data_IF_284825805271
#
_entry.id   IF_284825805271
#
_cell.length_a   1.000
_cell.length_b   1.000
_cell.length_c   1.000
_cell.angle_alpha   90.00
_cell.angle_beta   90.00
_cell.angle_gamma   90.00
#
_symmetry.space_group_name_H-M   'P 1'
#
loop_
_entity.id
_entity.type
_entity.pdbx_description
1 polymer ?
#
# COMPACT_ATOMS: atom_id res chain seq x y z
N UNK A 1 -21.59 -11.40 -26.54
CA UNK A 1 -22.73 -10.55 -26.54
C UNK A 1 -22.62 -10.83 -25.05
N UNK A 2 -23.26 -11.79 -24.76
CA UNK A 2 -24.07 -11.80 -23.36
C UNK A 2 -22.70 -11.14 -22.18
N UNK A 3 -21.46 -11.50 -21.96
CA UNK A 3 -20.80 -11.08 -21.56
C UNK A 3 -20.77 -8.75 -21.43
N UNK A 4 -20.76 -8.29 -22.88
CA UNK A 4 -21.04 -7.47 -22.79
C UNK A 4 -22.42 -6.69 -22.67
N UNK A 5 -23.54 -6.84 -22.44
CA UNK A 5 -24.89 -6.99 -21.91
C UNK A 5 -25.00 -7.29 -20.27
N UNK A 6 -24.21 -7.94 -19.67
CA UNK A 6 -23.76 -8.11 -18.39
C UNK A 6 -23.32 -6.60 -18.15
N UNK A 7 -22.21 -6.32 -18.68
CA UNK A 7 -21.02 -5.39 -18.13
C UNK A 7 -21.75 -4.18 -18.08
N UNK A 8 -23.17 -3.59 -19.51
CA UNK A 8 -24.06 -2.71 -19.68
C UNK A 8 -25.12 -2.96 -18.28
N UNK A 9 -24.98 -3.85 -18.23
CA UNK A 9 -26.83 -4.14 -16.74
C UNK A 9 -25.88 -3.71 -15.43
N UNK A 10 -24.40 -3.92 -15.09
CA UNK A 10 -23.56 -3.62 -14.03
C UNK A 10 -23.19 -2.20 -14.13
N UNK A 11 -23.29 -1.51 -14.99
CA UNK A 11 -23.09 0.17 -15.25
C UNK A 11 -23.99 0.75 -14.50
N UNK A 12 -25.24 0.02 -15.65
CA UNK A 12 -26.30 0.93 -15.58
C UNK A 12 -26.83 0.90 -13.94
N UNK A 13 -26.65 -0.30 -13.09
CA UNK A 13 -27.08 -0.33 -11.95
C UNK A 13 -26.21 0.32 -10.79
N UNK A 14 -24.50 0.36 -11.02
CA UNK A 14 -23.92 1.28 -10.13
C UNK A 14 -24.60 2.66 -10.46
N UNK A 15 -24.60 3.81 -11.69
CA UNK A 15 -24.94 4.75 -11.38
C UNK A 15 -26.65 5.09 -11.10
N UNK A 16 -27.08 4.25 -11.36
CA UNK A 16 -28.28 4.20 -10.62
C UNK A 16 -28.00 4.29 -9.29
N UNK A 17 -27.41 3.58 -8.50
CA UNK A 17 -27.02 3.19 -6.95
C UNK A 17 -26.17 4.34 -7.06
N UNK A 18 -25.51 4.91 -7.52
CA UNK A 18 -24.71 6.30 -7.10
C UNK A 18 -25.52 7.82 -6.86
N UNK A 19 -26.45 7.87 -8.23
CA UNK A 19 -27.56 8.61 -8.33
C UNK A 19 -28.51 9.07 -6.88
N UNK A 20 -28.40 8.15 -6.15
CA UNK A 20 -29.29 8.00 -5.19
C UNK A 20 -28.63 8.29 -3.86
N UNK A 21 -27.61 8.44 -3.73
CA UNK A 21 -26.72 8.72 -2.58
C UNK A 21 -26.45 10.47 -2.57
N UNK A 22 -26.87 10.85 -1.31
CA UNK A 22 -26.55 12.03 -0.61
C UNK A 22 -24.89 11.96 -0.56
N UNK A 23 -24.11 12.78 -1.06
CA UNK A 23 -22.76 12.73 -1.03
C UNK A 23 -22.74 13.63 0.71
N UNK A 24 -22.09 12.92 1.72
CA UNK A 24 -22.16 14.09 2.85
C UNK A 24 -20.34 13.84 2.64
N UNK A 25 -20.25 15.69 3.37
CA UNK A 25 -18.84 15.63 3.27
C UNK A 25 -18.58 16.12 4.56
N UNK A 26 -17.31 15.91 4.37
CA UNK A 26 -16.79 15.84 6.02
C UNK A 26 -16.55 17.27 6.43
N UNK A 27 -17.31 17.55 8.10
CA UNK A 27 -17.22 18.55 9.00
C UNK A 27 -16.15 19.32 9.35
N UNK A 28 -14.96 18.71 9.48
CA UNK A 28 -13.72 19.05 9.43
C UNK A 28 -12.15 18.17 8.29
N UNK A 29 -11.90 19.47 8.00
CA UNK A 29 -10.57 18.73 7.11
C UNK A 29 -9.28 19.76 7.33
N UNK A 30 -7.91 18.68 7.08
CA UNK A 30 -6.94 19.13 7.87
C UNK A 30 -5.56 18.92 7.33
N UNK A 31 -4.85 19.28 6.88
CA UNK A 31 -3.46 18.82 6.17
C UNK A 31 -2.71 17.98 6.83
N UNK A 32 -2.15 18.43 8.00
CA UNK A 32 -1.00 17.61 8.08
C UNK A 32 -1.53 16.30 9.18
N UNK A 33 -2.11 17.10 10.10
CA UNK A 33 -2.18 16.50 11.93
C UNK A 33 -3.93 16.80 11.99
N UNK A 34 -4.66 15.86 12.43
CA UNK A 34 -5.82 16.76 13.77
C UNK A 34 -5.46 15.85 15.04
N UNK A 35 -5.94 16.43 16.30
CA UNK A 35 -5.87 15.78 17.13
C UNK A 35 -7.12 15.61 17.91
N UNK A 36 -7.29 14.57 18.25
CA UNK A 36 -9.04 14.47 18.85
C UNK A 36 -8.29 13.73 20.75
N UNK A 37 -9.09 14.16 21.41
CA UNK A 37 -9.10 13.61 23.24
C UNK A 37 -10.41 13.38 23.28
N UNK A 38 -10.29 12.05 23.77
CA UNK A 38 -11.78 11.72 23.80
C UNK A 38 -11.45 10.82 25.72
N UNK A 39 -11.72 11.29 26.48
CA UNK A 39 -11.28 10.83 28.00
C UNK A 39 -9.90 11.28 27.55
N UNK A 40 -9.16 10.25 28.71
CA UNK A 40 -8.00 10.33 28.98
C UNK A 40 -6.69 9.67 27.73
N UNK A 41 -7.65 9.19 26.27
CA UNK A 41 -6.86 9.00 25.24
C UNK A 41 -6.76 9.79 24.59
N UNK A 42 -5.75 10.11 23.39
CA UNK A 42 -4.95 10.90 22.50
C UNK A 42 -5.15 9.99 21.50
N UNK A 43 -5.78 10.52 20.08
CA UNK A 43 -5.69 10.33 18.91
C UNK A 43 -5.35 11.05 18.05
N UNK A 44 -4.00 10.68 17.83
CA UNK A 44 -3.60 11.61 16.24
C UNK A 44 -3.88 11.08 14.82
N UNK A 45 -4.73 11.85 14.17
CA UNK A 45 -5.26 11.37 12.92
C UNK A 45 -3.99 12.51 11.86
N UNK A 46 -3.17 11.36 11.20
CA UNK A 46 -1.99 12.12 10.52
C UNK A 46 -1.84 11.55 9.13
N UNK A 47 -1.55 12.75 8.28
CA UNK A 47 -1.50 12.83 6.78
C UNK A 47 -0.22 12.12 6.41
N UNK A 48 -0.01 11.05 5.74
CA UNK A 48 1.14 10.94 5.51
C UNK A 48 1.26 11.18 3.39
N UNK A 49 0.81 12.29 3.40
CA UNK A 49 0.74 12.80 1.77
C UNK A 49 0.27 11.80 0.73
N UNK A 50 0.66 11.85 -0.97
CA UNK A 50 -0.18 11.39 -1.40
C UNK A 50 0.68 9.45 -1.51
N UNK A 51 0.02 8.91 -2.56
CA UNK A 51 0.84 7.79 -2.35
C UNK A 51 -0.17 6.56 -2.54
N UNK A 52 -0.89 5.85 -1.61
CA UNK A 52 -2.05 4.86 -1.52
C UNK A 52 -3.36 5.85 -2.20
N UNK A 53 -3.80 7.24 -1.39
CA UNK A 53 -4.02 7.77 -2.06
C UNK A 53 -4.25 9.42 -1.68
N UNK A 54 -4.39 10.28 -2.77
CA UNK A 54 -4.39 11.72 -2.48
C UNK A 54 -4.78 12.06 -0.89
N UNK A 55 -5.42 11.58 0.10
CA UNK A 55 -6.16 11.58 1.18
C UNK A 55 -5.67 10.78 1.98
N UNK A 56 -4.76 9.77 2.47
CA UNK A 56 -4.30 8.87 2.82
C UNK A 56 -4.10 9.04 4.50
N UNK A 57 -4.87 9.09 5.68
CA UNK A 57 -4.40 9.32 6.88
C UNK A 57 -4.22 7.67 7.98
N UNK A 58 -3.39 8.00 8.67
CA UNK A 58 -3.20 7.12 9.89
C UNK A 58 -3.36 7.35 11.16
N UNK A 59 -4.31 6.59 12.34
CA UNK A 59 -4.61 6.95 13.15
C UNK A 59 -3.62 6.09 14.38
N UNK A 60 -2.55 7.23 14.91
CA UNK A 60 -2.16 6.68 16.38
C UNK A 60 -2.54 7.17 18.01
N UNK A 61 -3.04 5.82 18.22
CA UNK A 61 -3.79 5.73 19.50
C UNK A 61 -2.67 6.04 20.60
N UNK A 62 -1.88 7.24 21.10
CA UNK A 62 -0.63 7.18 21.71
C UNK A 62 -0.75 6.79 22.97
N UNK A 63 -1.75 6.52 24.07
CA UNK A 63 -1.53 5.97 25.46
C UNK A 63 -2.14 4.44 24.79
N UNK A 64 -2.34 3.48 23.85
CA UNK A 64 -2.36 2.43 23.50
C UNK A 64 -1.23 1.89 23.10
N UNK A 65 0.09 3.00 22.45
CA UNK A 65 0.99 2.75 21.46
C UNK A 65 0.66 1.37 20.30
N UNK A 66 -0.36 2.18 19.47
CA UNK A 66 -1.10 1.78 18.70
C UNK A 66 -1.44 2.42 17.58
N UNK A 67 -1.14 1.78 16.42
CA UNK A 67 -1.29 2.37 14.85
C UNK A 67 -2.21 2.10 14.38
N UNK A 68 -2.77 2.34 13.67
CA UNK A 68 -3.67 1.94 12.31
C UNK A 68 -3.19 2.52 11.07
N UNK A 69 -2.81 1.64 10.07
CA UNK A 69 -2.27 1.86 8.92
C UNK A 69 -2.81 1.77 7.73
N UNK A 70 -4.10 1.67 8.01
CA UNK A 70 -4.92 1.16 7.06
C UNK A 70 -5.04 0.89 5.42
N UNK A 71 -4.23 1.10 4.78
CA UNK A 71 -3.29 0.05 3.33
C UNK A 71 -1.95 0.28 2.81
N UNK A 72 -1.43 1.55 3.98
CA UNK A 72 0.13 1.48 3.12
C UNK A 72 0.78 0.53 3.60
N UNK A 73 0.40 -0.36 4.58
CA UNK A 73 1.39 -1.24 5.14
C UNK A 73 0.35 -3.17 5.03
N UNK A 74 1.61 -3.50 4.08
CA UNK A 74 0.92 -4.90 4.05
C UNK A 74 1.99 -5.79 4.68
N UNK A 75 1.21 -6.38 6.04
CA UNK A 75 1.78 -6.69 7.25
C UNK A 75 2.13 -8.27 7.41
N UNK A 76 2.96 -8.74 7.35
CA UNK A 76 3.44 -10.45 7.36
C UNK A 76 2.95 -11.08 6.27
N UNK A 77 3.05 -10.14 5.02
CA UNK A 77 2.40 -10.47 3.45
C UNK A 77 3.12 -9.72 2.29
N UNK A 78 3.42 -10.12 0.89
CA UNK A 78 3.93 -9.34 0.15
C UNK A 78 3.12 -8.61 0.22
N UNK A 79 3.36 -7.49 -1.26
CA UNK A 79 2.53 -6.15 -1.67
C UNK A 79 0.95 -6.79 -2.07
N UNK A 80 0.04 -6.16 -2.12
CA UNK A 80 -1.47 -6.57 -2.95
C UNK A 80 -0.87 -6.44 -4.63
N UNK A 81 -1.51 -7.55 -5.01
CA UNK A 81 -1.00 -7.85 -6.72
C UNK A 81 -0.17 -7.12 -7.25
N UNK A 82 -0.20 -6.79 -8.16
CA UNK A 82 0.71 -5.75 -9.10
C UNK A 82 1.30 -4.30 -8.07
N UNK A 83 0.83 -4.49 -6.81
CA UNK A 83 1.96 -2.91 -6.23
C UNK A 83 1.08 -1.66 -6.96
N UNK A 84 -0.26 -1.20 -7.63
CA UNK A 84 -0.81 -0.91 -8.45
C UNK A 84 -0.60 1.23 -8.72
N UNK A 85 0.68 1.14 -8.09
CA UNK A 85 0.25 2.71 -7.58
C UNK A 85 2.10 2.97 -7.57
N UNK A 86 2.35 4.43 -7.59
CA UNK A 86 3.81 4.72 -7.46
C UNK A 86 4.78 4.40 -6.17
N UNK A 87 5.33 3.60 -6.47
CA UNK A 87 6.02 2.44 -5.68
C UNK A 87 6.89 3.22 -4.62
N UNK A 88 7.91 4.63 -5.28
CA UNK A 88 8.46 4.90 -4.77
C UNK A 88 8.25 6.21 -3.77
N UNK A 89 7.03 6.09 -3.63
CA UNK A 89 5.86 7.17 -3.00
C UNK A 89 5.74 6.51 -1.30
N UNK A 90 5.63 5.31 -1.38
CA UNK A 90 5.46 3.91 -0.53
C UNK A 90 6.44 4.38 0.92
N UNK A 91 7.72 3.87 -0.15
CA UNK A 91 8.61 4.29 1.36
C UNK A 91 8.82 4.84 2.44
N UNK A 92 8.76 6.65 1.58
CA UNK A 92 8.91 7.55 2.90
C UNK A 92 7.72 7.71 3.47
N UNK A 93 6.35 7.37 2.66
CA UNK A 93 5.21 6.73 3.65
C UNK A 93 4.98 6.23 4.93
N UNK A 94 5.65 5.08 4.80
CA UNK A 94 6.21 3.85 5.91
C UNK A 94 7.42 4.76 6.99
N UNK A 95 8.14 5.26 6.38
CA UNK A 95 9.38 5.75 7.23
C UNK A 95 8.20 7.23 8.44
N UNK A 96 7.97 7.44 7.77
CA UNK A 96 6.71 8.69 8.30
C UNK A 96 5.92 8.53 9.32
N UNK A 97 5.20 7.00 8.88
CA UNK A 97 4.98 6.23 9.97
C UNK A 97 6.13 5.25 11.28
N UNK A 98 6.84 5.24 10.55
CA UNK A 98 7.98 4.48 11.34
C UNK A 98 8.46 5.54 12.35
N UNK A 99 8.39 6.43 12.00
CA UNK A 99 9.00 7.84 13.26
C UNK A 99 7.83 7.91 14.46
N UNK A 100 7.05 7.21 14.36
CA UNK A 100 5.64 7.16 15.60
C UNK A 100 6.02 6.44 16.30
N UNK A 101 5.74 7.34 17.92
CA UNK A 101 5.71 5.47 19.25
C UNK A 101 4.71 4.80 19.06
N UNK A 102 4.55 3.56 18.49
CA UNK A 102 3.79 2.55 18.92
C UNK A 102 4.72 0.83 18.81
N UNK A 103 4.22 0.33 19.25
CA UNK A 103 4.29 -1.55 19.45
C UNK A 103 3.44 -2.15 18.85
N UNK A 104 2.04 -2.08 18.62
CA UNK A 104 0.75 -2.80 17.86
C UNK A 104 0.60 -1.80 16.48
N UNK A 105 0.33 -3.03 15.17
CA UNK A 105 0.06 -2.09 14.40
C UNK A 105 -1.23 -3.39 13.98
N UNK A 106 -2.34 -2.27 13.18
CA UNK A 106 -3.88 -2.68 12.97
C UNK A 106 -3.48 -2.41 11.23
N UNK A 107 -3.37 -3.02 10.47
CA UNK A 107 -3.60 -2.95 9.23
C UNK A 107 -5.44 -2.45 8.69
N UNK A 108 -5.07 -1.71 7.75
CA UNK A 108 -6.81 -2.25 7.04
C UNK A 108 -7.25 -3.69 6.46
N UNK A 109 -6.26 -4.50 5.72
CA UNK A 109 -6.17 -5.92 5.68
C UNK A 109 -5.11 -6.98 6.05
N UNK A 110 -5.24 -7.88 6.04
CA UNK A 110 -4.37 -9.07 6.64
C UNK A 110 -4.16 -8.82 8.40
N UNK A 111 -3.16 -9.64 8.53
CA UNK A 111 -2.98 -9.77 9.98
C UNK A 111 -2.31 -8.51 11.22
N UNK A 112 -3.07 -8.75 12.20
CA UNK A 112 -2.27 -7.40 13.48
C UNK A 112 -0.60 -7.98 13.09
N UNK A 113 0.37 -6.55 13.64
CA UNK A 113 1.04 -6.92 13.31
C UNK A 113 2.12 -5.69 14.48
N UNK A 114 3.36 -5.96 14.65
CA UNK A 114 4.44 -5.01 15.67
C UNK A 114 5.14 -4.18 14.46
N UNK A 115 5.89 -3.25 15.02
CA UNK A 115 6.75 -2.34 14.41
C UNK A 115 7.80 -2.70 13.67
N UNK A 116 8.14 -4.16 14.03
CA UNK A 116 9.22 -4.87 13.24
C UNK A 116 8.53 -5.27 11.73
N UNK A 117 7.07 -5.69 11.79
CA UNK A 117 6.29 -6.16 10.72
C UNK A 117 6.77 -5.04 9.57
N UNK A 118 6.04 -3.65 10.01
CA UNK A 118 6.21 -2.53 9.15
C UNK A 118 7.69 -2.37 8.99
N UNK A 119 8.80 -2.81 9.53
CA UNK A 119 10.20 -2.88 8.94
C UNK A 119 10.53 -3.64 7.94
N UNK A 120 10.13 -5.25 8.05
CA UNK A 120 10.26 -6.01 6.85
C UNK A 120 9.56 -6.06 5.99
N UNK A 121 8.39 -5.02 5.70
CA UNK A 121 8.27 -4.92 4.45
C UNK A 121 8.63 -3.64 3.92
N UNK A 122 8.77 -2.84 4.60
CA UNK A 122 10.36 -1.83 3.85
C UNK A 122 11.24 -2.19 3.51
N UNK A 123 11.97 -3.00 4.09
CA UNK A 123 12.82 -4.09 3.50
C UNK A 123 12.61 -5.00 2.34
N UNK A 124 11.53 -5.41 2.81
CA UNK A 124 10.78 -6.42 1.24
C UNK A 124 10.66 -5.25 -0.11
N UNK A 125 10.07 -4.11 0.08
CA UNK A 125 9.83 -3.15 -1.09
C UNK A 125 11.66 -2.69 -1.59
N UNK A 126 12.16 -2.07 -0.87
CA UNK A 126 13.09 -1.41 -1.02
C UNK A 126 14.05 -2.58 -1.83
N UNK A 127 14.17 -4.16 -1.36
CA UNK A 127 14.97 -4.81 -2.14
C UNK A 127 14.33 -5.25 -3.27
N UNK A 128 13.06 -5.51 -3.58
CA UNK A 128 12.50 -5.77 -4.93
C UNK A 128 12.17 -4.78 -5.80
N UNK A 129 12.20 -3.43 -5.32
CA UNK A 129 12.67 -1.74 -6.06
C UNK A 129 13.80 -2.25 -7.36
N UNK A 130 15.52 -2.03 -5.65
CA UNK A 130 16.55 -2.09 -6.18
C UNK A 130 17.08 -3.71 -7.33
N UNK A 131 16.36 -4.73 -6.71
CA UNK A 131 16.60 -5.66 -8.08
C UNK A 131 15.89 -5.60 -9.23
N UNK A 132 14.72 -4.58 -9.12
CA UNK A 132 14.26 -4.44 -10.55
C UNK A 132 15.09 -3.65 -11.22
N UNK A 133 15.46 -2.42 -10.57
CA UNK A 133 16.16 -1.55 -11.12
C UNK A 133 17.13 -2.34 -11.75
N UNK A 134 17.83 -3.27 -11.04
CA UNK A 134 19.22 -3.30 -11.33
C UNK A 134 18.92 -4.43 -12.66
N UNK A 135 17.96 -5.31 -12.61
CA UNK A 135 17.88 -5.84 -13.98
C UNK A 135 17.38 -5.50 -14.84
N UNK A 136 16.76 -4.17 -15.26
CA UNK A 136 16.13 -3.10 -15.92
C UNK A 136 17.58 -2.86 -16.25
N UNK A 137 18.83 -2.23 -15.88
CA UNK A 137 19.83 -1.41 -16.23
C UNK A 137 20.55 -2.27 -16.93
N UNK A 138 20.32 -3.91 -16.71
CA UNK A 138 21.10 -5.30 -17.08
C UNK A 138 20.41 -5.25 -18.65
N UNK A 139 19.04 -4.70 -19.03
CA UNK A 139 18.43 -4.56 -20.43
C UNK A 139 17.71 -6.17 -20.19
N UNK A 140 17.23 -6.94 -19.43
CA UNK A 140 16.67 -7.96 -18.77
C UNK A 140 15.09 -8.01 -19.29
N UNK A 141 14.61 -8.62 -19.74
CA UNK A 141 13.30 -8.56 -19.89
C UNK A 141 12.36 -9.00 -18.67
N UNK A 142 10.84 -8.80 -18.67
CA UNK A 142 10.02 -9.10 -17.40
C UNK A 142 10.29 -10.51 -17.35
N UNK A 143 10.22 -11.12 -17.49
CA UNK A 143 10.15 -12.75 -17.85
C UNK A 143 11.55 -12.93 -16.87
N UNK A 144 13.09 -12.38 -17.75
CA UNK A 144 13.87 -12.95 -17.08
C UNK A 144 13.79 -12.04 -15.76
N UNK A 145 13.57 -11.00 -15.58
CA UNK A 145 13.42 -10.32 -14.10
C UNK A 145 12.70 -11.58 -13.05
N UNK A 146 11.59 -11.59 -13.88
CA UNK A 146 10.75 -12.59 -12.88
C UNK A 146 11.94 -13.94 -11.92
N UNK A 147 12.32 -14.60 -13.37
CA UNK A 147 13.07 -15.58 -12.90
C UNK A 147 14.14 -15.44 -11.91
N UNK A 148 14.76 -13.96 -11.79
CA UNK A 148 16.04 -13.93 -11.44
C UNK A 148 15.65 -13.56 -9.78
N UNK A 149 14.53 -13.12 -9.49
CA UNK A 149 14.03 -12.28 -8.24
C UNK A 149 13.54 -13.32 -7.38
N UNK A 150 12.49 -14.81 -8.40
CA UNK A 150 12.32 -15.94 -7.74
C UNK A 150 13.57 -16.67 -6.64
N UNK A 151 14.49 -16.18 -7.15
CA UNK A 151 15.94 -16.93 -6.32
C UNK A 151 16.35 -15.81 -5.47
N UNK A 152 17.05 -14.69 -5.95
CA UNK A 152 17.65 -13.47 -5.43
C UNK A 152 16.74 -13.44 -3.90
N UNK A 153 15.15 -13.45 -3.84
CA UNK A 153 14.58 -12.96 -3.26
C UNK A 153 13.66 -13.81 -2.40
N UNK A 154 14.62 -15.23 -2.29
CA UNK A 154 13.46 -16.33 -1.41
C UNK A 154 13.68 -16.23 0.09
N UNK A 155 14.65 -14.92 0.84
CA UNK A 155 14.45 -15.10 2.15
C UNK A 155 13.26 -14.11 2.35
N UNK A 156 12.20 -13.54 1.33
CA UNK A 156 10.99 -13.34 2.02
C UNK A 156 10.08 -13.82 1.66
N UNK A 157 10.09 -15.21 1.34
CA UNK A 157 9.37 -16.03 0.83
C UNK A 157 8.48 -16.87 2.15
N UNK A 158 8.69 -16.79 3.37
CA UNK A 158 8.23 -16.32 4.68
C UNK A 158 6.77 -15.22 4.98
N UNK A 159 7.28 -14.67 3.88
CA UNK A 159 5.91 -13.43 3.64
C UNK A 159 4.63 -14.01 2.99
N UNK A 160 3.27 -14.01 3.68
CA UNK A 160 2.28 -14.54 2.68
C UNK A 160 1.91 -13.97 1.40
N UNK A 161 1.14 -14.31 1.00
CA UNK A 161 0.59 -14.28 -0.73
C UNK A 161 1.93 -14.39 -1.44
N UNK A 162 3.03 -14.95 -0.79
CA UNK A 162 3.92 -15.27 -1.67
C UNK A 162 4.06 -16.02 -2.99
N UNK A 163 3.72 -17.19 -3.56
CA UNK A 163 3.47 -18.13 -4.36
C UNK A 163 2.12 -17.09 -5.76
N UNK A 164 1.44 -16.72 -4.49
CA UNK A 164 0.48 -15.66 -5.26
C UNK A 164 0.65 -14.27 -6.05
N UNK A 165 1.12 -13.55 -4.99
CA UNK A 165 1.35 -12.32 -5.89
C UNK A 165 2.45 -11.66 -5.45
N UNK A 166 4.02 -12.45 -5.25
CA UNK A 166 5.21 -11.81 -5.49
C UNK A 166 5.86 -11.63 -6.94
N UNK A 167 5.55 -12.42 -7.76
CA UNK A 167 5.71 -12.20 -9.41
C UNK A 167 4.80 -10.92 -9.46
N UNK A 168 3.26 -10.77 -9.52
CA UNK A 168 2.93 -9.85 -10.02
C UNK A 168 3.46 -8.51 -9.06
N UNK A 169 3.97 -8.44 -8.08
CA UNK A 169 4.94 -7.36 -7.47
C UNK A 169 5.72 -6.84 -8.33
N UNK A 170 6.85 -7.73 -8.48
CA UNK A 170 8.09 -7.78 -9.89
C UNK A 170 7.04 -7.13 -10.67
N UNK A 171 5.99 -7.81 -11.42
CA UNK A 171 5.91 -7.64 -12.92
C UNK A 171 5.14 -5.53 -12.86
N UNK A 172 4.50 -5.69 -11.50
CA UNK A 172 4.03 -3.68 -11.34
C UNK A 172 5.68 -2.93 -11.15
N UNK A 173 5.83 -3.49 -10.43
CA UNK A 173 7.66 -2.53 -9.93
C UNK A 173 8.21 -2.21 -11.64
N UNK A 174 8.75 -3.85 -12.37
CA UNK A 174 9.08 -3.44 -13.61
C UNK A 174 8.49 -2.62 -14.57
N UNK A 175 7.08 -2.76 -14.41
CA UNK A 175 6.34 -1.71 -15.51
C UNK A 175 6.42 -0.02 -14.97
N UNK A 176 6.55 -0.10 -13.69
CA UNK A 176 6.35 1.15 -13.42
C UNK A 176 7.69 2.21 -13.66
N UNK A 177 9.04 1.34 -13.71
CA UNK A 177 10.18 1.51 -13.41
C UNK A 177 10.36 1.92 -15.50
N UNK A 178 10.44 0.69 -15.96
CA UNK A 178 10.15 0.35 -17.37
C UNK A 178 9.79 1.73 -18.00
N UNK A 179 8.54 1.89 -17.62
CA UNK A 179 7.48 2.80 -18.53
C UNK A 179 8.30 4.33 -18.00
N UNK A 180 8.97 4.33 -17.18
CA UNK A 180 9.40 5.79 -16.78
C UNK A 180 8.01 6.34 -15.49
N UNK A 181 7.96 6.59 -14.61
CA UNK A 181 6.96 6.72 -13.29
C UNK A 181 6.60 7.90 -14.17
N UNK A 182 5.55 8.08 -14.99
CA UNK A 182 4.84 9.13 -15.32
C UNK A 182 5.30 10.58 -14.78
N UNK A 183 6.24 10.80 -15.09
CA UNK A 183 7.13 12.27 -14.48
C UNK A 183 5.51 13.23 -14.15
N UNK A 184 5.63 13.17 -12.78
CA UNK A 184 4.89 14.91 -12.00
C UNK A 184 3.77 15.27 -12.55
#
# INVERSE_FOLDING_TARGET
HENAEAEILEEERTQQWMSKREIVLPDIAFSDKFVLKIGDKTVNLISLGSGHTDSLIVAHFVEDRTIHLVDVASIKQVGFMTLGRPIKKYIPQLEKAMALDFDLVVPGHAALGEKQDVRNYIDYLTTLISQVENAISEGKTLEETQQILLGSMAEFNYLKRWDEWFLLNVTGVYLQIAEGEASD
#
